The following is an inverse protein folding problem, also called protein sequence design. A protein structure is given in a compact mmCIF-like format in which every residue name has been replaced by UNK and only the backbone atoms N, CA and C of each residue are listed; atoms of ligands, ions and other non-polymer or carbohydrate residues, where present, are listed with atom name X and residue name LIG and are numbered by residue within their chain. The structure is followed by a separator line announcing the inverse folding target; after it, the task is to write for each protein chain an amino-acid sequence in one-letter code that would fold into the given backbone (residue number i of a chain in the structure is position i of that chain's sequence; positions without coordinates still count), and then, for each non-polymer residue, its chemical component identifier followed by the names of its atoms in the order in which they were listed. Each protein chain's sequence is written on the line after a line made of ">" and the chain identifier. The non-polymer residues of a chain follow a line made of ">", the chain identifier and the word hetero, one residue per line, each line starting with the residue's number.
data_IF_532759869521
#
_entry.id   IF_532759869521
#
_cell.length_a   1.000
_cell.length_b   1.000
_cell.length_c   1.000
_cell.angle_alpha   90.00
_cell.angle_beta   90.00
_cell.angle_gamma   90.00
#
_symmetry.space_group_name_H-M   'P 1'
#
loop_
_entity.id
_entity.type
_entity.pdbx_description
1 polymer ?
#
# COMPACT_ATOMS: atom_id res chain seq x y z
N UNK A 1 10.52 -17.53 -4.67
CA UNK A 1 11.90 -17.41 -3.65
C UNK A 1 10.96 -17.25 -2.46
N UNK A 2 10.76 -18.32 -1.20
CA UNK A 2 10.08 -18.02 0.11
C UNK A 2 11.10 -16.71 0.81
N UNK A 3 10.65 -15.46 0.94
CA UNK A 3 11.36 -14.33 2.07
C UNK A 3 11.64 -14.92 3.46
N UNK A 4 12.82 -15.53 3.41
CA UNK A 4 13.11 -15.68 4.87
C UNK A 4 13.14 -14.67 5.91
N UNK A 5 12.25 -14.91 6.63
CA UNK A 5 11.97 -13.81 7.79
C UNK A 5 13.06 -13.87 8.87
N UNK A 6 13.81 -12.73 9.12
CA UNK A 6 15.01 -12.45 9.80
C UNK A 6 14.52 -12.28 11.26
N UNK A 7 15.43 -12.86 12.47
CA UNK A 7 14.66 -11.95 13.79
C UNK A 7 14.58 -10.30 13.74
N UNK A 8 15.03 -9.92 13.12
CA UNK A 8 15.36 -8.50 13.21
C UNK A 8 13.43 -8.11 13.03
N UNK A 9 13.15 -8.89 11.41
CA UNK A 9 11.44 -8.59 11.11
C UNK A 9 10.40 -9.11 12.13
N UNK A 10 10.76 -9.91 12.94
CA UNK A 10 10.11 -10.95 13.81
C UNK A 10 9.98 -9.48 15.39
N UNK A 11 11.04 -9.11 15.63
CA UNK A 11 11.48 -8.14 16.63
C UNK A 11 10.46 -6.87 16.43
N UNK A 12 10.53 -6.19 15.16
CA UNK A 12 10.50 -5.08 14.34
C UNK A 12 8.59 -4.98 14.70
N UNK A 13 8.01 -6.67 14.32
CA UNK A 13 6.91 -6.68 14.30
C UNK A 13 6.07 -6.71 15.74
N UNK A 14 6.95 -6.85 16.59
CA UNK A 14 6.56 -7.13 18.15
C UNK A 14 6.81 -5.16 18.55
N UNK A 15 7.63 -4.90 18.10
CA UNK A 15 7.95 -3.46 18.54
C UNK A 15 6.24 -2.49 18.06
N UNK A 16 5.88 -2.83 17.10
CA UNK A 16 4.86 -2.38 16.13
C UNK A 16 3.78 -2.07 16.65
N UNK A 17 3.44 -3.48 17.42
CA UNK A 17 1.99 -4.20 18.12
C UNK A 17 2.29 -3.65 19.36
N UNK A 18 3.81 -3.04 19.96
CA UNK A 18 3.89 -2.94 21.47
C UNK A 18 3.61 -4.35 22.31
N UNK A 19 4.23 -5.34 21.68
CA UNK A 19 4.03 -6.70 22.52
C UNK A 19 5.34 -7.09 23.09
N UNK A 20 5.53 -6.26 24.29
CA UNK A 20 6.83 -6.39 25.00
C UNK A 20 6.68 -7.96 25.82
N UNK A 21 5.85 -8.12 25.60
CA UNK A 21 5.41 -9.24 26.78
C UNK A 21 5.12 -10.78 25.90
N UNK A 22 5.30 -10.78 24.74
CA UNK A 22 5.26 -12.01 23.87
C UNK A 22 4.08 -12.46 23.84
N UNK A 23 2.91 -11.78 23.87
CA UNK A 23 1.43 -12.23 23.64
C UNK A 23 1.11 -13.08 22.07
N UNK A 24 2.33 -12.43 21.44
CA UNK A 24 2.11 -13.55 19.76
C UNK A 24 4.13 -14.02 20.13
N UNK A 25 3.72 -15.40 19.51
CA UNK A 25 4.67 -16.30 19.74
C UNK A 25 5.74 -15.99 18.26
N UNK A 26 6.49 -16.41 18.13
CA UNK A 26 7.48 -15.83 16.87
C UNK A 26 7.37 -16.43 16.02
N UNK A 27 6.83 -18.17 15.89
CA UNK A 27 6.35 -19.06 14.77
C UNK A 27 5.10 -18.02 14.41
N UNK A 28 4.40 -17.37 15.00
CA UNK A 28 2.94 -17.35 14.67
C UNK A 28 3.66 -15.76 13.87
N UNK A 29 4.10 -14.88 14.35
CA UNK A 29 5.15 -13.96 13.63
C UNK A 29 5.47 -13.73 12.27
N UNK A 30 6.27 -15.11 11.94
CA UNK A 30 6.52 -15.60 11.09
C UNK A 30 5.67 -16.08 9.72
N UNK A 31 4.61 -16.23 10.50
CA UNK A 31 3.59 -16.86 9.57
C UNK A 31 3.10 -15.66 9.03
N UNK A 32 2.86 -14.45 9.97
CA UNK A 32 1.65 -13.62 9.41
C UNK A 32 2.85 -12.47 8.46
N UNK A 33 4.13 -12.43 8.57
CA UNK A 33 5.66 -12.21 7.71
C UNK A 33 5.45 -12.88 6.35
N UNK A 34 5.10 -14.13 6.64
CA UNK A 34 4.93 -15.15 5.37
C UNK A 34 3.56 -14.47 4.44
N UNK A 35 2.73 -14.68 5.38
CA UNK A 35 1.30 -14.16 4.49
C UNK A 35 1.35 -12.45 3.82
N UNK A 36 2.26 -11.77 4.55
CA UNK A 36 2.40 -10.19 4.01
C UNK A 36 3.07 -9.84 3.14
N UNK A 37 4.06 -10.91 2.49
CA UNK A 37 5.16 -11.00 2.06
C UNK A 37 6.10 -10.29 2.24
N UNK A 38 6.26 -10.52 3.78
CA UNK A 38 7.50 -9.78 4.26
C UNK A 38 7.56 -8.73 4.53
N UNK A 39 6.32 -7.96 4.61
CA UNK A 39 5.86 -6.27 4.54
C UNK A 39 5.42 -6.33 6.54
N UNK A 40 6.36 -5.72 7.01
CA UNK A 40 6.26 -5.79 8.66
C UNK A 40 4.99 -5.01 9.08
N UNK A 41 4.96 -4.03 8.50
CA UNK A 41 3.65 -3.03 8.62
C UNK A 41 2.28 -4.36 8.75
N UNK A 42 2.27 -4.88 7.09
CA UNK A 42 1.29 -5.83 7.30
C UNK A 42 1.03 -6.86 8.01
N UNK A 43 2.13 -7.45 8.45
CA UNK A 43 2.12 -8.29 9.58
C UNK A 43 1.74 -8.11 10.74
N UNK A 44 2.22 -6.83 11.17
CA UNK A 44 1.64 -6.14 12.49
C UNK A 44 0.79 -5.90 12.59
N UNK A 45 -0.25 -5.54 11.28
CA UNK A 45 -1.72 -5.24 11.40
C UNK A 45 -2.51 -6.56 11.42
N UNK A 46 -2.00 -7.61 11.17
CA UNK A 46 -2.76 -9.14 11.23
C UNK A 46 -2.69 -9.45 12.38
N UNK A 47 -1.35 -9.23 12.83
CA UNK A 47 -1.27 -9.62 14.14
C UNK A 47 -1.93 -9.01 15.67
N UNK A 48 -2.07 -7.69 15.20
CA UNK A 48 -2.67 -6.92 15.55
C UNK A 48 -4.74 -7.26 15.91
N UNK A 49 -4.66 -7.79 14.79
CA UNK A 49 -6.44 -8.37 14.69
C UNK A 49 -6.43 -9.45 15.64
N UNK A 50 -5.59 -10.20 15.68
CA UNK A 50 -5.46 -11.69 15.85
C UNK A 50 -5.29 -11.53 17.41
N UNK A 51 -4.91 -10.51 18.38
CA UNK A 51 -4.88 -10.02 19.32
C UNK A 51 -6.23 -9.56 20.09
N UNK A 52 -7.10 -8.50 18.70
CA UNK A 52 -8.12 -7.83 18.96
C UNK A 52 -9.48 -9.32 18.97
N UNK A 53 -9.49 -10.28 18.15
CA UNK A 53 -10.28 -11.26 18.55
C UNK A 53 -9.81 -12.10 19.65
N UNK A 54 -8.52 -12.48 19.99
CA UNK A 54 -8.42 -13.04 21.48
C UNK A 54 -9.06 -12.44 22.51
N UNK A 55 -8.53 -11.11 23.29
CA UNK A 55 -9.21 -10.02 23.57
C UNK A 55 -11.17 -10.16 23.46
N UNK A 56 -11.42 -10.15 22.30
CA UNK A 56 -12.72 -10.31 22.13
C UNK A 56 -13.75 -12.11 22.61
N UNK A 57 -12.90 -12.54 22.39
CA UNK A 57 -13.42 -14.02 22.95
C UNK A 57 -13.27 -14.16 24.33
N UNK A 58 -12.66 -13.16 24.83
CA UNK A 58 -11.95 -13.73 26.70
C UNK A 58 -13.43 -12.88 27.20
N UNK A 59 -14.34 -12.60 26.55
CA UNK A 59 -15.65 -11.42 27.30
C UNK A 59 -16.76 -12.49 27.58
N UNK A 60 -17.13 -13.71 26.71
CA UNK A 60 -18.29 -14.38 27.28
C UNK A 60 -18.82 -15.05 28.27
N UNK A 61 -17.37 -15.61 28.78
CA UNK A 61 -17.05 -16.16 30.46
C UNK A 61 -16.87 -15.03 31.67
N UNK A 62 -17.90 -14.36 31.74
CA UNK A 62 -18.06 -12.77 32.43
C UNK A 62 -18.33 -13.89 33.97
N UNK A 63 -17.14 -13.71 34.91
CA UNK A 63 -17.23 -13.82 36.60
C UNK A 63 -16.63 -12.24 36.82
N UNK A 64 -17.38 -11.15 36.36
CA UNK A 64 -17.49 -9.76 37.06
C UNK A 64 -16.15 -8.51 36.47
N UNK A 65 -15.57 -7.71 37.08
CA UNK A 65 -15.26 -6.95 36.80
C UNK A 65 -14.09 -6.70 35.61
N UNK A 66 -14.01 -8.05 35.18
CA UNK A 66 -12.99 -8.20 34.27
C UNK A 66 -12.86 -7.99 33.27
N UNK A 67 -14.84 -7.84 32.77
CA UNK A 67 -15.03 -8.31 31.15
C UNK A 67 -14.86 -6.76 30.31
N UNK A 68 -15.02 -5.71 30.88
CA UNK A 68 -15.08 -4.40 30.51
C UNK A 68 -13.55 -4.00 30.03
N UNK A 69 -12.62 -4.89 30.82
CA UNK A 69 -11.43 -4.64 30.21
C UNK A 69 -10.94 -5.41 29.38
N UNK A 70 -11.11 -6.17 28.81
CA UNK A 70 -11.28 -6.79 27.66
C UNK A 70 -11.89 -6.43 26.77
N UNK A 71 -13.02 -5.89 26.14
CA UNK A 71 -13.28 -5.72 25.59
C UNK A 71 -12.98 -3.58 24.97
N UNK A 72 -12.00 -3.22 25.79
CA UNK A 72 -11.48 -2.21 25.56
C UNK A 72 -10.28 -2.18 25.02
N UNK A 73 -9.65 -3.52 25.32
CA UNK A 73 -8.23 -3.55 24.44
C UNK A 73 -8.52 -4.27 22.94
N UNK A 74 -9.44 -5.04 22.88
CA UNK A 74 -10.21 -5.23 21.75
C UNK A 74 -10.42 -4.19 20.62
N UNK A 75 -10.86 -3.61 21.16
CA UNK A 75 -11.47 -2.12 20.49
C UNK A 75 -10.16 -1.15 20.13
N UNK A 76 -8.86 -1.19 21.44
CA UNK A 76 -7.49 -0.83 20.81
C UNK A 76 -6.78 -1.56 19.75
N UNK A 77 -6.72 -2.56 19.81
CA UNK A 77 -6.23 -3.52 19.31
C UNK A 77 -6.65 -3.74 17.82
N UNK A 78 -8.13 -3.35 17.59
CA UNK A 78 -8.55 -3.23 16.26
C UNK A 78 -8.35 -2.20 15.53
N UNK A 79 -8.51 -0.55 16.50
CA UNK A 79 -7.68 0.48 15.94
C UNK A 79 -6.45 0.46 15.50
N UNK A 80 -5.63 0.09 16.49
CA UNK A 80 -4.05 -0.13 15.73
C UNK A 80 -3.86 -0.76 14.19
N UNK A 81 -4.84 -1.92 14.25
CA UNK A 81 -4.82 -2.51 12.98
C UNK A 81 -5.16 -2.07 11.91
N UNK A 82 -6.18 -1.11 12.04
CA UNK A 82 -6.14 -0.01 10.87
C UNK A 82 -5.60 0.88 10.55
N UNK A 83 -4.50 1.61 11.70
CA UNK A 83 -3.47 2.52 11.70
C UNK A 83 -2.62 1.57 11.01
N UNK A 84 -2.20 0.41 11.18
CA UNK A 84 -0.64 -0.15 10.73
C UNK A 84 -1.17 -0.26 9.22
N UNK A 85 -2.58 -0.84 8.45
CA UNK A 85 -3.11 -0.85 7.44
C UNK A 85 -2.51 0.68 6.91
N UNK A 86 -2.88 1.53 7.40
CA UNK A 86 -2.97 2.89 6.25
C UNK A 86 -1.45 2.88 6.24
N UNK A 87 -0.35 2.75 7.35
CA UNK A 87 1.00 2.94 7.20
C UNK A 87 1.74 1.93 6.40
N UNK A 88 0.89 0.81 6.01
CA UNK A 88 1.60 -0.46 4.75
C UNK A 88 1.13 0.56 3.79
N UNK A 89 -0.14 0.78 3.57
CA UNK A 89 -0.20 0.92 2.27
C UNK A 89 0.43 2.48 1.37
N UNK A 90 0.44 3.77 2.44
CA UNK A 90 1.30 4.71 2.26
C UNK A 90 2.79 4.32 2.20
N UNK A 91 3.62 3.39 2.46
CA UNK A 91 4.68 3.12 2.28
C UNK A 91 5.03 1.77 0.79
N UNK A 92 4.00 1.38 0.56
CA UNK A 92 4.21 0.32 -0.30
C UNK A 92 3.67 1.12 -1.84
N UNK A 93 2.78 2.11 -1.83
CA UNK A 93 2.57 2.54 -2.76
C UNK A 93 2.71 4.12 -2.94
N UNK A 94 4.20 4.14 -3.91
CA UNK A 94 4.29 5.41 -4.05
C UNK A 94 3.39 5.76 -5.59
N UNK A 95 3.02 7.10 -5.23
CA UNK A 95 2.54 8.17 -6.52
C UNK A 95 2.92 8.11 -7.81
N UNK A 96 2.67 7.60 -8.78
CA UNK A 96 3.49 7.46 -10.10
C UNK A 96 3.77 9.05 -10.68
N UNK A 97 4.51 9.37 -10.84
CA UNK A 97 4.96 10.74 -11.29
C UNK A 97 5.04 10.89 -12.65
N UNK A 98 4.44 10.63 -13.76
CA UNK A 98 4.49 10.49 -15.25
C UNK A 98 5.60 11.99 -15.77
N UNK A 99 6.43 11.44 -16.63
CA UNK A 99 6.80 12.91 -17.20
C UNK A 99 8.10 13.38 -16.55
N UNK A 100 8.66 12.90 -15.31
CA UNK A 100 9.83 13.62 -14.64
C UNK A 100 11.20 13.16 -15.26
N UNK A 101 11.22 12.20 -15.77
CA UNK A 101 13.06 11.66 -16.59
C UNK A 101 12.13 12.25 -17.99
N UNK A 102 13.45 12.52 -18.99
CA UNK A 102 13.33 12.26 -20.14
C UNK A 102 12.97 10.68 -20.87
N UNK A 103 13.90 9.76 -20.34
CA UNK A 103 13.35 8.26 -20.84
C UNK A 103 11.93 8.21 -20.52
N UNK A 104 11.24 8.31 -19.10
CA UNK A 104 10.18 7.87 -19.30
C UNK A 104 9.19 8.47 -20.34
N UNK A 105 9.53 9.71 -20.84
CA UNK A 105 8.60 10.51 -22.06
C UNK A 105 8.38 10.01 -22.96
N UNK A 106 10.36 9.17 -23.50
CA UNK A 106 10.36 8.59 -24.50
C UNK A 106 9.67 7.54 -24.68
N UNK A 107 9.78 6.58 -23.73
CA UNK A 107 9.07 5.02 -23.64
C UNK A 107 7.61 5.16 -23.80
N UNK A 108 7.23 6.32 -23.11
CA UNK A 108 5.59 6.84 -23.28
C UNK A 108 5.37 6.78 -24.44
N UNK A 109 5.99 7.75 -25.43
CA UNK A 109 5.94 7.85 -26.85
C UNK A 109 6.43 6.68 -27.53
N UNK A 110 6.68 6.03 -27.05
CA UNK A 110 7.18 4.82 -28.12
C UNK A 110 6.05 3.47 -27.87
N UNK A 111 5.10 3.24 -26.70
CA UNK A 111 4.16 2.83 -26.72
C UNK A 111 3.04 2.81 -27.49
N UNK A 112 2.83 1.54 -28.29
CA UNK A 112 1.66 1.60 -29.52
C UNK A 112 0.80 1.31 -28.88
N UNK A 113 -0.03 1.23 -27.25
CA UNK A 113 -1.25 1.02 -27.27
C UNK A 113 -1.72 2.25 -26.49
N UNK A 114 -0.67 3.17 -26.46
CA UNK A 114 -0.98 4.70 -26.01
C UNK A 114 -2.03 5.20 -27.25
N UNK A 115 -3.29 5.66 -26.68
CA UNK A 115 -4.09 6.76 -27.07
C UNK A 115 -3.01 8.00 -27.43
N UNK A 116 -2.84 8.75 -29.17
CA UNK A 116 -2.12 10.09 -29.23
C UNK A 116 -2.71 10.91 -29.04
N UNK A 117 -2.31 12.47 -28.56
CA UNK A 117 -3.05 13.35 -27.96
C UNK A 117 -3.65 14.04 -29.11
N UNK A 118 -4.73 14.29 -29.35
CA UNK A 118 -5.39 14.88 -29.88
C UNK A 118 -4.70 16.78 -30.33
N UNK A 119 -3.93 16.97 -29.71
CA UNK A 119 -3.07 17.97 -29.57
C UNK A 119 -1.91 17.83 -29.48
N UNK A 120 -1.00 18.34 -30.52
CA UNK A 120 0.73 18.08 -30.21
C UNK A 120 0.94 19.88 -30.16
N UNK A 121 2.61 19.80 -30.07
CA UNK A 121 3.13 21.10 -30.11
C UNK A 121 3.45 21.96 -31.11
N UNK A 122 2.59 21.79 -32.66
CA UNK A 122 2.63 21.82 -33.62
C UNK A 122 1.26 22.48 -34.34
N UNK A 123 0.30 22.06 -33.39
CA UNK A 123 -0.90 22.49 -33.97
C UNK A 123 -1.08 23.80 -34.02
N UNK A 124 -1.04 24.62 -33.58
CA UNK A 124 -0.77 25.93 -34.03
C UNK A 124 -0.45 26.80 -34.91
N UNK A 125 0.73 26.26 -35.58
CA UNK A 125 1.32 26.42 -36.93
C UNK A 125 0.77 26.12 -37.94
N UNK A 126 -0.47 25.38 -37.75
CA UNK A 126 -1.22 25.19 -38.88
C UNK A 126 -2.30 26.06 -39.77
N UNK A 127 -1.96 27.34 -39.29
CA UNK A 127 -3.11 28.30 -39.93
C UNK A 127 -2.78 28.83 -41.25
N UNK A 128 -1.17 28.62 -41.45
CA UNK A 128 -0.30 29.78 -42.72
C UNK A 128 -0.84 28.69 -43.92
N UNK A 129 -1.54 27.92 -44.84
CA UNK A 129 -1.68 27.43 -45.88
C UNK A 129 -3.41 27.52 -46.10
N UNK A 130 -3.27 29.10 -46.40
CA UNK A 130 -4.72 29.37 -47.30
C UNK A 130 -3.86 29.99 -48.50
N UNK A 131 -4.27 28.99 -49.30
CA UNK A 131 -4.55 29.22 -51.22
C UNK A 131 -3.87 29.94 -51.74
N UNK A 132 -2.22 29.05 -52.72
CA UNK A 132 -2.10 29.45 -53.90
C UNK A 132 -2.57 28.40 -54.46
N UNK A 133 -4.09 28.90 -54.91
CA UNK A 133 -4.85 27.78 -55.99
C UNK A 133 -4.07 28.55 -57.59
N UNK A 134 -3.59 28.00 -58.04
CA UNK A 134 -3.72 27.46 -59.51
C UNK A 134 -3.51 28.73 -60.53
N UNK A 135 -2.43 29.25 -61.02
CA UNK A 135 -1.72 29.89 -62.01
C UNK A 135 -3.01 28.89 -63.49
N UNK A 136 -3.87 30.02 -64.45
CA UNK A 136 -4.52 29.62 -65.68
C UNK A 136 -3.46 29.76 -66.44
N UNK A 137 -3.61 28.96 -67.42
CA UNK A 137 -2.57 29.26 -68.47
C UNK A 137 -3.79 30.18 -69.50
N UNK A 138 -3.16 30.86 -70.38
CA UNK A 138 -3.26 31.39 -71.57
C UNK A 138 -1.76 32.06 -72.03
#
# INVERSE_FOLDING_TARGET
>A
MSAVCTAADIEFVRLLLGDTDALLTDRLITLLLGESEGNRYAAAALGADTLSAKFASATDASLGDVSVSNSQLSTQYSALAVRLRRQALIRTTAPYAGGVSKSDKERQELDADRVEPSFTKTLHKATGLRNNLGDHPE
#
